data_IF_811771102528
#
_entry.id   IF_811771102528
#
_cell.length_a   1.000
_cell.length_b   1.000
_cell.length_c   1.000
_cell.angle_alpha   90.00
_cell.angle_beta   90.00
_cell.angle_gamma   90.00
#
_symmetry.space_group_name_H-M   'P 1'
#
loop_
_entity.id
_entity.type
_entity.pdbx_description
1 polymer ?
#
# COMPACT_ATOMS: atom_id res chain seq x y z
N UNK A 1 48.04 -82.95 -20.72
CA UNK A 1 49.33 -82.03 -19.89
C UNK A 1 48.32 -81.74 -18.40
N UNK A 2 49.38 -81.97 -17.82
CA UNK A 2 49.17 -81.78 -16.21
C UNK A 2 48.76 -80.73 -15.78
N UNK A 3 47.77 -79.96 -15.08
CA UNK A 3 48.24 -78.59 -14.28
C UNK A 3 49.12 -78.43 -13.18
N UNK A 4 50.32 -77.90 -12.87
CA UNK A 4 50.79 -77.39 -12.37
C UNK A 4 50.12 -76.66 -11.04
N UNK A 5 50.11 -76.64 -9.83
CA UNK A 5 49.48 -76.05 -8.49
C UNK A 5 50.03 -74.60 -8.68
N UNK A 6 49.21 -73.70 -8.43
CA UNK A 6 50.04 -72.40 -8.06
C UNK A 6 49.70 -72.43 -6.23
N UNK A 7 51.10 -72.03 -6.07
CA UNK A 7 51.14 -72.13 -4.22
C UNK A 7 50.44 -71.11 -3.05
N UNK A 8 49.86 -71.65 -2.13
CA UNK A 8 48.73 -71.21 -1.32
C UNK A 8 49.02 -70.27 -1.07
N UNK A 9 48.88 -69.02 -0.82
CA UNK A 9 49.17 -67.88 0.18
C UNK A 9 49.05 -67.82 1.42
N UNK A 10 49.71 -67.59 2.27
CA UNK A 10 49.31 -67.12 3.79
C UNK A 10 48.45 -66.56 4.00
N UNK A 11 47.75 -66.55 4.69
CA UNK A 11 46.87 -65.77 5.07
C UNK A 11 47.03 -64.92 6.09
N UNK A 12 47.31 -63.20 5.43
CA UNK A 12 47.77 -62.32 6.70
C UNK A 12 46.79 -62.41 7.58
N UNK A 13 47.46 -62.37 9.14
CA UNK A 13 46.90 -62.16 10.24
C UNK A 13 45.94 -61.02 10.34
N UNK A 14 44.55 -60.81 10.64
CA UNK A 14 44.14 -59.83 11.07
C UNK A 14 44.56 -58.89 12.05
N UNK A 15 44.88 -57.86 11.58
CA UNK A 15 45.35 -56.76 12.66
C UNK A 15 44.32 -56.86 13.98
N UNK A 16 44.27 -57.04 15.19
CA UNK A 16 43.18 -56.89 16.05
C UNK A 16 42.10 -55.92 16.04
N UNK A 17 41.00 -55.76 15.88
CA UNK A 17 40.13 -54.89 16.09
C UNK A 17 40.41 -53.73 17.21
N UNK A 18 40.76 -52.72 16.69
CA UNK A 18 40.44 -51.10 18.29
C UNK A 18 38.91 -51.00 18.37
N UNK A 19 39.02 -52.00 19.43
CA UNK A 19 37.50 -52.02 20.11
C UNK A 19 36.94 -50.41 20.37
N UNK A 20 37.60 -49.75 21.12
CA UNK A 20 37.82 -48.06 21.54
C UNK A 20 37.18 -47.54 20.12
N UNK A 21 38.10 -47.49 19.45
CA UNK A 21 37.51 -46.69 17.56
C UNK A 21 36.70 -47.01 17.38
N UNK A 22 35.61 -48.54 17.76
CA UNK A 22 34.73 -48.95 17.03
C UNK A 22 33.47 -48.31 17.84
N UNK A 23 33.61 -48.52 19.13
CA UNK A 23 32.75 -47.97 20.30
C UNK A 23 32.42 -46.03 20.02
N UNK A 24 33.40 -45.23 19.80
CA UNK A 24 33.17 -44.20 19.02
C UNK A 24 32.89 -43.34 18.43
N UNK A 25 33.09 -44.44 16.80
CA UNK A 25 32.53 -44.38 15.73
C UNK A 25 30.50 -44.52 16.21
N UNK A 26 30.80 -46.02 16.59
CA UNK A 26 28.92 -46.03 16.82
C UNK A 26 28.33 -45.07 17.99
N UNK A 27 28.82 -44.43 18.76
CA UNK A 27 28.61 -43.43 19.59
C UNK A 27 28.39 -41.99 18.44
N UNK A 28 29.29 -41.78 18.31
CA UNK A 28 29.15 -40.91 16.90
C UNK A 28 28.28 -40.91 16.27
N UNK A 29 27.86 -41.93 15.42
CA UNK A 29 26.43 -42.50 14.35
C UNK A 29 25.75 -42.13 15.60
N UNK A 30 25.06 -42.58 16.27
CA UNK A 30 23.91 -42.41 17.12
C UNK A 30 23.60 -41.07 17.42
N UNK A 31 25.13 -39.91 17.72
CA UNK A 31 24.32 -38.97 17.57
C UNK A 31 24.35 -38.22 16.31
N UNK A 32 24.90 -38.31 15.33
CA UNK A 32 24.25 -37.62 14.53
C UNK A 32 23.06 -38.46 13.62
N UNK A 33 22.25 -39.62 14.14
CA UNK A 33 21.61 -40.02 13.83
C UNK A 33 19.80 -39.42 14.45
N UNK A 34 20.53 -38.95 15.91
CA UNK A 34 19.30 -38.08 16.79
C UNK A 34 19.55 -36.69 16.57
N UNK A 35 20.59 -35.96 15.77
CA UNK A 35 20.68 -34.89 15.24
C UNK A 35 19.83 -34.76 14.10
N UNK A 36 19.99 -35.57 13.31
CA UNK A 36 19.49 -36.04 11.94
C UNK A 36 17.71 -36.08 11.47
N UNK A 37 17.16 -36.98 13.32
CA UNK A 37 16.11 -36.67 13.47
C UNK A 37 15.45 -35.53 13.97
N UNK A 38 16.06 -34.67 14.93
CA UNK A 38 15.69 -33.41 15.12
C UNK A 38 15.46 -32.55 13.96
N UNK A 39 16.92 -32.43 13.29
CA UNK A 39 16.35 -31.98 11.92
C UNK A 39 15.24 -32.01 11.04
N UNK A 40 15.01 -33.63 11.00
CA UNK A 40 13.80 -33.82 10.21
C UNK A 40 12.60 -33.39 10.67
N UNK A 41 12.43 -33.63 11.80
CA UNK A 41 11.36 -33.14 12.90
C UNK A 41 11.29 -31.33 12.68
N UNK A 42 12.34 -30.42 12.95
CA UNK A 42 11.90 -29.02 12.44
C UNK A 42 12.07 -28.54 10.91
N UNK A 43 11.89 -29.74 10.34
CA UNK A 43 11.69 -29.40 8.95
C UNK A 43 10.28 -29.82 8.31
N UNK A 44 9.45 -30.52 9.50
CA UNK A 44 7.83 -30.93 9.65
C UNK A 44 7.19 -30.25 10.03
N UNK A 45 7.93 -29.53 11.24
CA UNK A 45 7.20 -28.82 11.89
C UNK A 45 7.23 -27.05 11.59
N UNK A 46 8.42 -26.76 10.58
CA UNK A 46 8.34 -25.61 9.37
C UNK A 46 7.44 -25.80 8.37
N UNK A 47 7.28 -26.88 7.72
CA UNK A 47 6.37 -27.18 6.69
C UNK A 47 5.14 -26.59 6.85
N UNK A 48 4.38 -27.18 8.44
CA UNK A 48 3.07 -27.14 9.00
C UNK A 48 3.06 -25.69 9.45
N UNK A 49 3.91 -24.78 10.02
CA UNK A 49 3.88 -23.27 10.07
C UNK A 49 3.51 -22.64 9.05
N UNK A 50 4.32 -23.19 7.72
CA UNK A 50 4.42 -22.49 6.36
C UNK A 50 2.73 -22.68 5.75
N UNK A 51 2.08 -23.64 6.01
CA UNK A 51 0.91 -24.22 5.68
C UNK A 51 -0.27 -23.60 6.33
N UNK A 52 0.10 -23.50 7.84
CA UNK A 52 -0.84 -22.43 8.61
C UNK A 52 -0.87 -21.20 8.64
N UNK A 53 0.62 -20.57 8.40
CA UNK A 53 0.15 -19.35 7.81
C UNK A 53 -0.18 -19.13 6.39
N UNK A 54 -0.41 -19.50 5.09
CA UNK A 54 -0.35 -20.72 4.36
C UNK A 54 -2.40 -19.99 4.30
N UNK A 55 -2.87 -20.82 5.29
CA UNK A 55 -4.47 -21.08 5.71
C UNK A 55 -4.83 -19.98 5.88
N UNK A 56 -3.98 -19.10 6.93
CA UNK A 56 -4.31 -17.88 7.61
C UNK A 56 -4.21 -16.82 6.63
N UNK A 57 -3.75 -16.47 5.25
CA UNK A 57 -3.70 -15.39 4.83
C UNK A 57 -4.88 -15.57 3.55
N UNK A 58 -5.41 -16.92 3.28
CA UNK A 58 -6.10 -17.43 2.43
C UNK A 58 -7.71 -16.77 3.41
N UNK A 59 -7.54 -17.56 4.66
CA UNK A 59 -9.06 -16.91 5.22
C UNK A 59 -9.05 -16.05 5.46
N UNK A 60 -7.78 -14.88 5.44
CA UNK A 60 -8.48 -13.51 5.54
C UNK A 60 -8.54 -12.66 4.55
N UNK A 61 -8.16 -12.97 3.28
CA UNK A 61 -8.68 -12.56 2.33
C UNK A 61 -10.13 -13.19 1.66
N UNK A 62 -10.18 -13.91 1.80
CA UNK A 62 -11.88 -14.51 1.52
C UNK A 62 -13.04 -13.71 2.59
N UNK A 63 -12.28 -13.81 4.54
CA UNK A 63 -13.03 -12.77 5.12
C UNK A 63 -13.44 -11.51 4.73
N UNK A 64 -12.36 -10.88 4.41
CA UNK A 64 -12.39 -9.67 3.85
C UNK A 64 -13.82 -9.22 2.72
N UNK A 65 -12.96 -10.12 1.77
CA UNK A 65 -14.03 -10.13 0.64
C UNK A 65 -15.88 -10.04 1.23
N UNK A 66 -15.81 -10.86 2.31
CA UNK A 66 -16.96 -11.23 2.51
C UNK A 66 -17.98 -10.33 3.22
N UNK A 67 -16.63 -9.68 4.69
CA UNK A 67 -16.90 -8.64 4.74
C UNK A 67 -17.25 -7.23 4.31
N UNK A 68 -16.78 -6.99 3.28
CA UNK A 68 -16.72 -6.09 2.26
C UNK A 68 -18.12 -6.18 1.47
N UNK A 69 -18.46 -7.49 0.88
CA UNK A 69 -20.09 -7.51 0.91
C UNK A 69 -21.16 -7.61 1.41
N UNK A 70 -21.28 -7.43 2.71
CA UNK A 70 -22.01 -7.44 3.78
C UNK A 70 -21.97 -6.04 4.36
N UNK A 71 -20.66 -5.32 4.19
CA UNK A 71 -20.69 -3.81 4.10
C UNK A 71 -21.49 -2.90 3.27
N UNK A 72 -21.25 -3.33 2.22
CA UNK A 72 -21.99 -2.67 0.98
C UNK A 72 -23.26 -2.65 0.88
N UNK A 73 -23.53 -3.97 1.10
CA UNK A 73 -25.26 -4.49 0.44
C UNK A 73 -26.10 -4.60 1.94
N UNK A 74 -25.25 -3.48 3.14
CA UNK A 74 -25.90 -3.65 4.28
C UNK A 74 -26.43 -4.09 5.22
N UNK A 75 -25.68 -5.76 4.90
CA UNK A 75 -26.62 -7.27 5.36
C UNK A 75 -26.82 -6.97 6.99
N UNK A 76 -25.51 -6.60 7.14
CA UNK A 76 -25.41 -5.98 9.12
C UNK A 76 -27.00 -5.57 9.60
N UNK A 77 -27.74 -5.11 8.82
CA UNK A 77 -29.16 -4.26 9.15
C UNK A 77 -29.86 -5.42 9.37
N UNK A 78 -30.36 -6.63 9.22
CA UNK A 78 -30.63 -7.87 9.05
C UNK A 78 -30.80 -8.38 10.94
N UNK A 79 -29.73 -8.22 11.14
CA UNK A 79 -29.08 -8.26 12.52
C UNK A 79 -30.33 -7.14 14.05
N UNK A 80 -31.14 -6.60 13.12
CA UNK A 80 -31.41 -5.84 14.19
C UNK A 80 -32.70 -6.31 14.53
N UNK A 81 -32.50 -6.26 16.34
CA UNK A 81 -33.95 -7.10 16.88
C UNK A 81 -33.54 -8.62 17.51
N UNK A 82 -32.16 -9.57 16.94
CA UNK A 82 -31.96 -10.17 17.35
C UNK A 82 -30.85 -9.84 18.33
N UNK A 83 -31.54 -11.29 19.33
CA UNK A 83 -30.49 -11.04 20.95
C UNK A 83 -29.11 -10.83 21.15
N UNK A 84 -28.26 -10.07 21.53
CA UNK A 84 -26.84 -10.14 21.57
C UNK A 84 -26.35 -11.42 22.30
N UNK A 85 -25.35 -11.87 21.85
CA UNK A 85 -24.66 -12.82 22.50
C UNK A 85 -23.84 -12.01 23.91
N UNK A 86 -23.10 -11.29 23.39
CA UNK A 86 -23.09 -10.55 24.34
C UNK A 86 -22.88 -9.16 25.43
N UNK A 87 -24.38 -9.20 25.67
CA UNK A 87 -24.93 -8.41 26.54
C UNK A 87 -26.69 -8.66 26.72
N UNK A 88 -27.46 -8.25 27.80
CA UNK A 88 -28.49 -8.02 27.76
C UNK A 88 -29.69 -7.40 26.83
N UNK A 89 -29.14 -6.38 25.68
CA UNK A 89 -29.96 -5.20 25.04
C UNK A 89 -29.69 -6.29 23.45
N UNK A 90 -31.07 -6.19 22.87
CA UNK A 90 -30.71 -6.41 21.62
C UNK A 90 -30.12 -5.69 20.38
N UNK A 91 -29.63 -6.64 19.64
CA UNK A 91 -28.60 -5.82 18.47
C UNK A 91 -29.55 -4.82 17.92
N UNK A 92 -29.01 -3.64 17.20
CA UNK A 92 -29.46 -2.52 16.38
C UNK A 92 -29.46 -2.44 15.21
N UNK A 93 -28.62 -3.38 14.66
CA UNK A 93 -27.97 -3.28 13.13
C UNK A 93 -27.13 -2.65 12.99
N UNK A 94 -26.18 -2.21 13.23
CA UNK A 94 -25.11 -1.15 13.15
C UNK A 94 -24.22 -2.12 12.79
N UNK A 95 -23.05 -1.53 12.21
CA UNK A 95 -22.09 -2.20 11.31
C UNK A 95 -20.50 -2.08 11.98
N UNK A 96 -20.71 -1.68 13.48
CA UNK A 96 -19.94 -1.78 14.69
C UNK A 96 -20.51 -2.81 15.62
N UNK A 97 -21.56 -3.57 15.98
CA UNK A 97 -22.32 -4.44 16.43
C UNK A 97 -21.36 -5.54 15.45
N UNK A 98 -22.13 -6.06 14.37
CA UNK A 98 -21.28 -6.51 13.62
C UNK A 98 -19.97 -6.98 13.47
N UNK A 99 -19.31 -6.05 13.55
CA UNK A 99 -17.70 -6.26 13.61
C UNK A 99 -17.39 -7.25 15.02
N UNK A 100 -18.18 -6.46 15.81
CA UNK A 100 -17.86 -6.68 17.08
C UNK A 100 -18.48 -7.92 17.69
N UNK A 101 -19.28 -9.04 17.29
CA UNK A 101 -19.66 -10.02 17.01
C UNK A 101 -18.62 -11.09 16.93
N UNK A 102 -17.76 -10.48 15.63
CA UNK A 102 -16.75 -11.74 14.81
C UNK A 102 -15.00 -10.98 16.07
N UNK A 103 -14.80 -10.24 16.64
CA UNK A 103 -14.04 -9.92 17.58
C UNK A 103 -13.40 -9.28 17.47
N UNK A 104 -13.44 -7.85 16.22
CA UNK A 104 -12.83 -7.46 15.35
C UNK A 104 -13.58 -6.14 15.87
N UNK A 105 -12.06 -4.80 15.86
CA UNK A 105 -12.71 -3.23 15.55
C UNK A 105 -13.06 -3.01 13.66
N UNK A 106 -14.14 -1.92 13.85
CA UNK A 106 -14.06 -1.36 12.91
C UNK A 106 -13.00 -0.86 11.85
N UNK A 107 -12.00 -0.45 12.74
CA UNK A 107 -10.57 0.38 11.87
C UNK A 107 -10.17 -0.93 11.50
N UNK A 108 -9.85 -2.04 12.23
CA UNK A 108 -9.31 -2.83 11.25
C UNK A 108 -9.73 -3.43 9.92
N UNK A 109 -11.05 -3.40 10.23
CA UNK A 109 -12.47 -4.38 8.96
C UNK A 109 -11.96 -3.42 8.07
N UNK A 110 -12.21 -1.78 8.33
CA UNK A 110 -12.79 -0.65 7.40
C UNK A 110 -11.17 -0.76 6.51
N UNK A 111 -10.14 -1.01 7.46
CA UNK A 111 -8.71 -0.97 6.58
C UNK A 111 -8.11 -2.43 5.72
N UNK A 112 -8.98 -3.51 5.99
CA UNK A 112 -8.77 -4.69 5.46
C UNK A 112 -9.79 -4.32 3.82
N UNK A 113 -10.43 -4.22 3.87
CA UNK A 113 -11.62 -3.73 2.78
C UNK A 113 -11.13 -2.71 2.28
N UNK A 114 -10.53 -1.53 2.60
CA UNK A 114 -10.12 -0.77 1.52
C UNK A 114 -8.61 -1.38 0.79
N UNK A 115 -7.55 -1.99 1.51
CA UNK A 115 -6.98 -2.84 0.81
C UNK A 115 -6.83 -3.39 -0.13
N UNK A 116 -8.34 -3.96 0.31
CA UNK A 116 -9.15 -5.41 -0.95
C UNK A 116 -9.41 -4.49 -2.02
N UNK A 117 -9.99 -3.63 -1.45
CA UNK A 117 -10.68 -2.40 -2.90
C UNK A 117 -9.38 -1.92 -3.77
N UNK A 118 -8.46 -1.46 -3.45
CA UNK A 118 -7.91 -0.57 -3.85
C UNK A 118 -7.04 -1.24 -4.56
N UNK A 119 -6.34 -2.58 -4.26
CA UNK A 119 -5.24 -3.80 -4.82
C UNK A 119 -5.74 -4.59 -5.73
N UNK A 120 -7.34 -5.44 -5.49
CA UNK A 120 -7.95 -6.18 -5.80
C UNK A 120 -7.16 -7.77 -4.71
N UNK A 121 -8.12 -8.79 -5.05
CA UNK A 121 -8.14 -10.12 -4.40
C UNK A 121 -6.68 -10.67 -4.38
N UNK A 122 -6.36 -11.15 -6.12
CA UNK A 122 -5.14 -11.76 -6.09
C UNK A 122 -3.32 -10.86 -5.70
N UNK A 123 -3.92 -9.67 -6.27
CA UNK A 123 -2.55 -8.45 -5.51
C UNK A 123 -2.21 -9.00 -4.85
N UNK A 124 -3.41 -8.20 -3.79
CA UNK A 124 -3.55 -8.21 -1.83
C UNK A 124 -2.84 -9.93 -2.05
N UNK A 125 -3.66 -10.98 -2.33
CA UNK A 125 -2.93 -11.94 -1.49
C UNK A 125 -1.47 -12.22 -1.97
N UNK A 126 -0.57 -11.87 -3.14
CA UNK A 126 0.60 -12.17 -3.57
C UNK A 126 1.41 -10.92 -2.67
N UNK A 127 1.11 -9.83 -2.41
CA UNK A 127 1.64 -9.04 -1.85
C UNK A 127 1.63 -9.26 -0.24
N UNK A 128 0.77 -9.92 0.55
CA UNK A 128 0.70 -10.46 1.39
C UNK A 128 1.80 -11.87 1.49
N UNK A 129 1.79 -12.49 0.60
CA UNK A 129 3.01 -13.89 0.66
C UNK A 129 4.24 -13.11 0.29
N UNK A 130 4.70 -12.32 -0.04
CA UNK A 130 5.69 -11.27 -0.37
C UNK A 130 6.06 -10.63 0.98
N UNK A 131 5.13 -10.45 2.05
CA UNK A 131 6.03 -10.24 3.57
C UNK A 131 5.39 -8.45 3.18
N UNK A 132 4.74 -7.60 2.32
CA UNK A 132 4.45 -6.14 1.77
C UNK A 132 3.45 -6.20 3.49
N UNK A 133 3.42 -5.39 4.10
CA UNK A 133 2.89 -4.51 5.46
C UNK A 133 2.04 -3.93 5.06
N UNK A 134 0.49 -3.46 6.09
CA UNK A 134 -0.09 -2.72 5.91
C UNK A 134 0.53 -1.14 5.68
N UNK A 135 1.86 -0.99 6.38
CA UNK A 135 2.46 0.32 6.44
C UNK A 135 2.79 0.79 4.75
N UNK A 136 3.29 -0.15 4.54
CA UNK A 136 3.60 0.06 2.96
C UNK A 136 2.05 0.07 2.04
N UNK A 137 1.10 -0.75 2.39
CA UNK A 137 -0.19 -0.65 1.80
C UNK A 137 -1.07 0.72 2.00
N UNK A 138 -0.69 1.25 2.52
CA UNK A 138 -1.53 2.08 3.08
C UNK A 138 -0.63 3.53 2.72
N UNK A 139 0.36 3.24 2.23
CA UNK A 139 1.25 4.46 1.44
C UNK A 139 0.85 4.05 -0.24
N UNK A 140 0.57 2.82 -0.37
CA UNK A 140 0.68 2.47 -1.84
C UNK A 140 -0.73 2.94 -2.36
N UNK A 141 -1.97 2.66 -1.44
CA UNK A 141 -3.14 3.07 -1.64
C UNK A 141 -3.32 4.89 -1.54
N UNK A 142 -2.86 5.21 -1.77
CA UNK A 142 -2.07 7.16 -1.89
C UNK A 142 -1.76 7.52 -3.18
N UNK A 143 -1.09 6.15 -4.29
CA UNK A 143 -0.79 6.91 -4.85
C UNK A 143 -2.01 6.90 -6.16
N UNK A 144 -1.72 7.84 -7.57
CA UNK A 144 -2.49 7.80 -8.74
C UNK A 144 -2.85 6.39 -9.07
N UNK A 145 -4.36 5.93 -9.66
CA UNK A 145 -4.67 4.85 -10.32
C UNK A 145 -4.13 4.11 -11.01
N UNK A 146 -3.43 4.97 -11.88
CA UNK A 146 -2.42 4.62 -12.98
C UNK A 146 -1.09 3.86 -12.64
N UNK A 147 -0.17 4.58 -11.50
CA UNK A 147 0.42 4.20 -10.30
C UNK A 147 0.46 2.55 -9.99
N UNK A 148 -0.62 2.86 -9.01
CA UNK A 148 -1.47 1.67 -8.24
C UNK A 148 -1.48 0.25 -9.29
N UNK A 149 -2.15 0.50 -9.91
CA UNK A 149 -2.25 -0.28 -11.51
C UNK A 149 -0.94 -0.82 -11.74
N UNK A 150 -0.04 -0.51 -12.13
CA UNK A 150 1.32 -0.91 -12.26
C UNK A 150 1.95 -1.92 -10.91
N UNK A 151 1.69 -0.60 -10.09
CA UNK A 151 2.00 -2.00 -8.56
C UNK A 151 1.47 -3.37 -8.54
N UNK A 152 0.12 -3.22 -8.85
CA UNK A 152 -1.14 -4.60 -9.14
C UNK A 152 -0.47 -5.71 -9.83
N UNK A 153 -0.44 -5.05 -10.96
CA UNK A 153 0.23 -5.98 -12.00
C UNK A 153 1.55 -6.58 -12.16
N UNK A 154 2.96 -5.47 -11.33
CA UNK A 154 3.93 -6.14 -10.86
C UNK A 154 3.65 -7.06 -9.87
N UNK A 155 3.07 -7.06 -8.59
CA UNK A 155 2.58 -7.94 -7.60
C UNK A 155 2.24 -9.12 -7.84
N UNK A 156 1.57 -9.28 -8.98
CA UNK A 156 1.28 -10.97 -9.98
C UNK A 156 2.39 -11.43 -9.73
N UNK A 157 3.72 -10.81 -10.46
CA UNK A 157 4.91 -11.21 -10.40
C UNK A 157 5.73 -12.20 -9.45
N UNK A 158 5.37 -11.82 -8.37
CA UNK A 158 6.22 -12.63 -6.80
C UNK A 158 7.30 -11.88 -6.80
N UNK A 159 7.65 -11.11 -7.37
CA UNK A 159 9.06 -10.61 -6.35
C UNK A 159 9.07 -9.22 -5.82
N UNK A 160 9.32 -9.50 -4.54
CA UNK A 160 9.28 -8.72 -3.85
C UNK A 160 10.54 -7.06 -3.86
N UNK A 161 11.42 -7.42 -4.52
CA UNK A 161 12.54 -6.77 -4.39
C UNK A 161 11.82 -5.56 -5.65
N UNK A 162 11.26 -6.07 -6.84
CA UNK A 162 11.02 -5.56 -8.02
C UNK A 162 10.01 -4.42 -7.71
N UNK A 163 9.08 -5.41 -6.59
CA UNK A 163 7.63 -3.99 -6.30
C UNK A 163 7.95 -3.24 -5.40
N UNK A 164 8.71 -3.37 -4.44
CA UNK A 164 9.61 -2.30 -3.47
C UNK A 164 10.13 -1.32 -4.29
N UNK A 165 10.91 -1.47 -5.14
CA UNK A 165 11.96 -0.60 -5.96
C UNK A 165 10.69 0.27 -6.79
N UNK A 166 10.02 -0.51 -7.48
CA UNK A 166 8.63 0.19 -8.47
C UNK A 166 8.12 1.43 -7.13
N UNK A 167 7.38 0.76 -6.22
CA UNK A 167 6.95 1.55 -5.14
C UNK A 167 7.35 2.65 -5.01
N UNK A 168 9.04 2.43 -4.29
CA UNK A 168 10.12 3.48 -4.03
C UNK A 168 9.75 4.70 -5.14
N UNK A 169 10.10 4.40 -6.66
CA UNK A 169 10.35 4.95 -8.05
C UNK A 169 9.01 5.83 -7.54
N UNK A 170 8.02 5.30 -8.33
CA UNK A 170 6.63 6.22 -8.02
C UNK A 170 5.98 6.85 -7.11
N UNK A 171 6.52 6.19 -6.18
CA UNK A 171 6.25 7.58 -4.56
C UNK A 171 7.21 9.00 -4.66
N UNK A 172 8.34 8.60 -5.63
CA UNK A 172 8.83 10.05 -5.55
C UNK A 172 8.98 10.66 -7.02
N UNK A 173 8.62 10.00 -7.57
CA UNK A 173 8.03 11.40 -8.95
C UNK A 173 6.70 11.64 -8.58
N UNK A 174 5.82 10.88 -8.15
CA UNK A 174 4.35 11.43 -7.32
C UNK A 174 4.67 12.56 -6.29
N UNK A 175 5.59 12.59 -5.75
CA UNK A 175 5.84 13.62 -4.61
C UNK A 175 6.61 14.55 -5.20
N UNK A 176 7.53 14.57 -5.79
CA UNK A 176 7.87 15.31 -6.99
C UNK A 176 6.73 16.25 -7.35
N UNK A 177 6.51 15.86 -8.62
CA UNK A 177 5.17 16.27 -9.06
C UNK A 177 4.55 16.97 -8.91
N UNK A 178 3.80 16.80 -7.80
CA UNK A 178 3.05 17.33 -6.52
C UNK A 178 3.08 18.29 -6.17
N UNK A 179 4.81 18.72 -5.92
CA UNK A 179 5.42 19.53 -4.96
C UNK A 179 5.53 20.89 -6.42
N UNK A 180 6.16 19.95 -7.68
CA UNK A 180 6.23 21.11 -8.89
C UNK A 180 4.37 21.47 -9.01
N UNK A 181 3.68 21.12 -9.25
CA UNK A 181 2.21 21.18 -9.39
C UNK A 181 1.58 22.09 -8.67
N UNK A 182 1.96 21.78 -7.10
CA UNK A 182 1.29 23.11 -5.58
C UNK A 182 2.21 24.03 -5.85
N UNK A 183 3.63 24.40 -6.43
CA UNK A 183 4.55 25.50 -6.58
C UNK A 183 3.73 26.33 -7.68
N UNK A 184 3.14 25.66 -9.01
CA UNK A 184 2.62 26.14 -10.15
C UNK A 184 1.68 26.69 -9.39
N UNK A 185 0.62 26.23 -8.82
CA UNK A 185 -0.69 26.74 -8.39
C UNK A 185 -0.75 27.72 -7.51
N UNK A 186 0.50 27.72 -6.82
CA UNK A 186 0.61 29.36 -5.61
C UNK A 186 0.78 30.43 -6.85
N UNK A 187 1.93 29.67 -7.62
CA UNK A 187 2.47 31.36 -8.98
C UNK A 187 1.30 31.63 -9.15
N UNK A 188 0.66 30.57 -10.37
CA UNK A 188 -0.37 31.26 -11.08
C UNK A 188 -1.44 31.90 -10.05
N UNK A 189 -2.17 31.59 -8.93
CA UNK A 189 -2.73 31.86 -8.04
C UNK A 189 -2.45 33.43 -7.64
N UNK A 190 -0.66 33.88 -7.35
CA UNK A 190 -0.17 35.03 -7.11
C UNK A 190 -0.34 35.91 -8.23
N UNK A 191 -0.06 35.61 -9.42
CA UNK A 191 -0.46 36.22 -10.81
C UNK A 191 -1.53 36.91 -10.75
N UNK A 192 -2.47 35.58 -11.05
CA UNK A 192 -4.20 36.12 -10.75
C UNK A 192 -4.66 37.31 -9.77
N UNK A 193 -4.56 36.93 -8.93
CA UNK A 193 -4.56 38.13 -7.81
C UNK A 193 -3.96 39.49 -8.07
N UNK A 194 -2.59 39.63 -8.13
CA UNK A 194 -1.82 40.31 -8.67
C UNK A 194 -2.80 41.26 -10.00
N UNK A 195 -2.99 40.58 -11.15
CA UNK A 195 -3.70 40.96 -12.21
C UNK A 195 -4.74 41.44 -11.66
N UNK A 196 -5.97 40.94 -11.19
CA UNK A 196 -6.90 41.71 -10.14
C UNK A 196 -7.04 43.40 -9.85
N UNK A 197 -5.97 43.35 -9.15
CA UNK A 197 -5.40 44.80 -8.36
C UNK A 197 -5.04 45.48 -9.21
N UNK A 198 -4.38 45.14 -10.68
CA UNK A 198 -4.53 46.27 -11.98
C UNK A 198 -5.72 46.15 -12.35
N UNK A 199 -6.05 45.20 -12.69
CA UNK A 199 -7.78 45.85 -13.28
C UNK A 199 -8.38 46.90 -12.48
N UNK A 200 -8.49 46.01 -11.46
CA UNK A 200 -9.07 47.20 -10.51
C UNK A 200 -8.66 48.28 -10.23
N UNK A 201 -7.56 48.59 -10.19
CA UNK A 201 -6.99 50.17 -10.14
C UNK A 201 -6.99 50.73 -11.79
N UNK A 202 -6.96 50.04 -12.65
CA UNK A 202 -7.34 50.68 -13.87
C UNK A 202 -8.37 50.85 -14.27
N UNK A 203 -9.38 50.09 -13.79
CA UNK A 203 -10.98 50.62 -13.47
C UNK A 203 -11.40 51.39 -12.78
N UNK A 204 -10.84 51.99 -12.10
CA UNK A 204 -10.71 53.02 -11.35
C UNK A 204 -10.36 53.92 -12.04
N UNK A 205 -8.98 54.48 -12.32
CA UNK A 205 -8.81 55.41 -13.45
C UNK A 205 -9.56 55.64 -14.74
N UNK A 206 -9.55 54.27 -15.33
CA UNK A 206 -10.85 54.99 -16.08
C UNK A 206 -11.99 55.51 -15.95
N UNK A 207 -12.40 55.10 -14.95
CA UNK A 207 -13.93 55.26 -14.76
C UNK A 207 -13.25 57.13 -14.25
N UNK A 208 -12.61 57.51 -13.62
CA UNK A 208 -12.28 58.88 -13.11
C UNK A 208 -11.73 59.57 -14.42
N UNK A 209 -11.48 59.36 -15.34
CA UNK A 209 -10.82 59.84 -16.89
C UNK A 209 -11.96 60.41 -17.18
N UNK A 210 -13.14 58.96 -17.91
CA UNK A 210 -14.36 59.11 -18.05
C UNK A 210 -15.41 60.48 -17.61
N UNK A 211 -15.33 60.49 -16.06
CA UNK A 211 -16.47 61.45 -15.09
C UNK A 211 -15.54 62.78 -15.54
N UNK A 212 -14.34 63.58 -15.71
CA UNK A 212 -13.76 64.45 -15.97
C UNK A 212 -13.57 64.79 -17.26
N UNK A 213 -13.34 63.77 -18.56
CA UNK A 213 -13.71 64.28 -19.42
C UNK A 213 -15.02 64.95 -19.64
N UNK A 214 -16.25 63.93 -19.18
CA UNK A 214 -17.48 64.32 -19.54
C UNK A 214 -17.94 66.09 -18.66
N UNK A 215 -17.34 65.89 -17.29
CA UNK A 215 -16.71 67.24 -16.96
C UNK A 215 -16.32 68.38 -17.84
N UNK A 216 -15.24 68.24 -18.13
CA UNK A 216 -14.99 69.13 -19.34
C UNK A 216 -15.26 69.57 -20.91
N UNK A 217 -16.49 68.20 -21.11
CA UNK A 217 -17.27 68.83 -22.48
C UNK A 217 -18.49 69.65 -21.93
N UNK A 218 -18.97 69.00 -20.63
CA UNK A 218 -19.97 70.29 -20.23
C UNK A 218 -19.30 71.23 -20.07
N UNK A 219 -17.99 71.75 -19.97
CA UNK A 219 -17.84 72.96 -19.26
C UNK A 219 -17.51 73.76 -21.03
N UNK A 220 -17.21 73.26 -21.35
CA UNK A 220 -17.01 73.34 -23.31
C UNK A 220 -17.93 74.24 -23.43
N UNK A 221 -19.11 73.04 -23.60
CA UNK A 221 -20.52 73.34 -24.36
C UNK A 221 -21.32 74.48 -23.51
N UNK A 222 -20.69 74.62 -22.12
CA UNK A 222 -21.36 75.79 -21.53
C UNK A 222 -20.59 77.32 -21.79
N UNK A 223 -19.54 77.20 -22.02
CA UNK A 223 -18.80 78.81 -22.34
C UNK A 223 -19.52 79.25 -23.67
N UNK A 224 -19.70 80.21 -23.08
CA UNK A 224 -20.38 81.21 -24.19
C UNK A 224 -18.90 81.93 -25.10
N UNK A 225 -19.42 81.86 -26.72
CA UNK A 225 -18.52 82.42 -27.87
C UNK A 225 -17.31 83.34 -26.97
N UNK A 226 -17.83 84.37 -26.45
CA UNK A 226 -16.93 85.21 -25.90
C UNK A 226 -15.94 85.27 -24.75
N UNK A 227 -16.04 83.71 -23.91
CA UNK A 227 -14.90 83.33 -23.08
C UNK A 227 -13.96 82.71 -23.45
N UNK A 228 -14.14 82.19 -25.01
CA UNK A 228 -12.73 81.38 -25.23
C UNK A 228 -12.08 82.15 -26.42
N UNK A 229 -11.99 83.58 -26.60
CA UNK A 229 -11.16 84.35 -26.69
C UNK A 229 -10.19 84.70 -25.82
N UNK A 230 -10.81 84.91 -24.59
CA UNK A 230 -9.64 85.12 -23.34
C UNK A 230 -8.39 84.18 -23.41
N UNK A 231 -9.12 83.08 -23.53
CA UNK A 231 -7.63 81.81 -23.00
C UNK A 231 -7.11 81.43 -23.69
N UNK A 232 -7.29 82.47 -25.52
CA UNK A 232 -5.92 82.02 -26.33
C UNK A 232 -4.99 83.31 -26.74
N UNK A 233 -5.25 84.33 -25.82
CA UNK A 233 -4.25 85.33 -25.94
C UNK A 233 -3.16 85.17 -24.31
#
# INVERSE_FOLDING_TARGET
MARTATPKAEPLQDAPVNEEAVNVIQNLGAIAQDMAEERDLVNQLLGQAQMAGAFEDFSRTVRTSKLAHVKENKLYRSLAGMKNPHGAENLRGTWEEFCNLLRRSVDQVDRDIANLRAFGEEALESMTRMGIGYRELRQWRRLPDDARSALIEASKQGNLEAVQYLAEELIHTHTKEKDELQKKLTDTQADYDALGEVLSKKSAELDRTKQDLEKAKRRIETMSADDAAKELR
#
